data_IF_233146801723
#
_entry.id   IF_233146801723
#
_cell.length_a   1.000
_cell.length_b   1.000
_cell.length_c   1.000
_cell.angle_alpha   90.00
_cell.angle_beta   90.00
_cell.angle_gamma   90.00
#
_symmetry.space_group_name_H-M   'P 1'
#
loop_
_entity.id
_entity.type
_entity.pdbx_description
1 polymer ?
#
# COMPACT_ATOMS: atom_id res chain seq x y z
N UNK A 1 -5.88 -2.60 -30.78
CA UNK A 1 -5.54 -2.19 -29.35
C UNK A 1 -6.56 -1.52 -28.34
N UNK A 2 -7.00 -2.58 -27.69
CA UNK A 2 -8.09 -2.46 -26.97
C UNK A 2 -8.03 -1.22 -25.46
N UNK A 3 -8.75 -0.18 -26.02
CA UNK A 3 -8.41 1.02 -24.89
C UNK A 3 -8.72 1.43 -23.70
N UNK A 4 -8.83 -0.17 -23.58
CA UNK A 4 -9.49 0.12 -21.74
C UNK A 4 -8.96 0.57 -20.31
N UNK A 5 -9.47 2.05 -20.33
CA UNK A 5 -8.77 3.05 -19.20
C UNK A 5 -9.22 2.00 -18.04
N UNK A 6 -8.42 2.24 -16.76
CA UNK A 6 -9.00 1.66 -15.56
C UNK A 6 -9.30 3.14 -14.52
N UNK A 7 -10.49 2.89 -14.06
CA UNK A 7 -10.97 4.25 -12.83
C UNK A 7 -10.63 3.20 -11.71
N UNK A 8 -10.24 3.97 -10.70
CA UNK A 8 -9.95 3.07 -9.66
C UNK A 8 -10.89 4.10 -8.71
N UNK A 9 -11.90 3.35 -8.26
CA UNK A 9 -13.45 3.34 -7.20
C UNK A 9 -12.60 3.39 -6.12
N UNK A 10 -13.26 3.60 -4.69
CA UNK A 10 -13.04 3.21 -3.51
C UNK A 10 -15.12 2.75 -3.97
N UNK A 11 -14.70 1.53 -3.64
CA UNK A 11 -16.25 0.74 -3.89
C UNK A 11 -17.21 0.71 -2.62
N UNK A 12 -18.34 1.21 -2.30
CA UNK A 12 -19.18 1.41 -1.23
C UNK A 12 -19.49 -0.25 -0.96
N UNK A 13 -19.26 -0.95 -1.39
CA UNK A 13 -19.82 -2.41 -1.95
C UNK A 13 -18.92 -3.22 -1.68
N UNK A 14 -17.98 -3.56 -1.44
CA UNK A 14 -17.15 -3.94 -0.35
C UNK A 14 -16.27 -3.53 0.29
N UNK A 15 -17.09 -4.58 1.84
CA UNK A 15 -16.91 -3.41 2.80
C UNK A 15 -15.30 -3.23 3.25
N UNK A 16 -14.90 -2.25 3.93
CA UNK A 16 -13.68 -2.09 4.30
C UNK A 16 -12.97 -3.55 5.68
N UNK A 17 -12.10 -3.80 5.17
CA UNK A 17 -11.81 -4.87 6.06
C UNK A 17 -11.56 -4.24 7.26
N UNK A 18 -12.14 -3.01 7.59
CA UNK A 18 -11.80 -2.90 9.02
C UNK A 18 -13.07 -1.18 9.42
N UNK A 19 -14.08 -1.78 9.08
CA UNK A 19 -15.54 -1.10 9.37
C UNK A 19 -15.28 -0.30 10.42
N UNK A 20 -14.83 -0.46 11.59
CA UNK A 20 -14.54 0.55 12.88
C UNK A 20 -13.85 2.12 12.50
N UNK A 21 -12.63 1.97 11.23
CA UNK A 21 -12.32 2.67 10.78
C UNK A 21 -12.83 3.82 9.75
N UNK A 22 -14.38 3.30 9.99
CA UNK A 22 -15.28 4.36 9.23
C UNK A 22 -15.83 4.71 10.50
N UNK A 23 -16.01 4.19 11.63
CA UNK A 23 -16.91 4.86 12.56
C UNK A 23 -16.82 6.38 12.97
N UNK A 24 -18.00 7.02 13.34
CA UNK A 24 -18.11 8.64 13.21
C UNK A 24 -17.24 9.26 14.45
N UNK A 25 -16.46 10.34 14.34
CA UNK A 25 -15.61 11.02 15.10
C UNK A 25 -14.75 10.38 15.80
N UNK A 26 -14.42 9.43 15.14
CA UNK A 26 -13.00 8.78 15.66
C UNK A 26 -11.65 9.13 14.70
N UNK A 27 -10.60 8.81 15.36
CA UNK A 27 -9.80 9.43 15.15
C UNK A 27 -8.78 7.78 14.71
N UNK A 28 -8.16 8.12 12.95
CA UNK A 28 -8.40 6.69 12.81
C UNK A 28 -6.91 6.59 12.29
N UNK A 29 -6.18 5.45 12.43
CA UNK A 29 -4.48 4.91 12.42
C UNK A 29 -4.61 3.67 11.23
N UNK A 30 -4.23 3.55 10.27
CA UNK A 30 -3.96 2.46 9.25
C UNK A 30 -2.66 2.08 9.07
N UNK A 31 -2.23 1.11 9.43
CA UNK A 31 -0.56 0.75 9.29
C UNK A 31 -0.80 -0.28 8.08
N UNK A 32 -0.58 0.17 6.60
CA UNK A 32 0.39 -0.96 5.36
C UNK A 32 1.39 -1.57 5.71
N UNK A 33 1.34 -2.64 5.40
CA UNK A 33 2.78 -3.42 5.28
C UNK A 33 3.29 -4.03 4.27
N UNK A 34 4.27 -3.54 3.58
CA UNK A 34 5.06 -4.63 2.90
C UNK A 34 6.17 -5.55 3.83
N UNK A 35 6.51 -6.90 4.35
CA UNK A 35 7.06 -7.30 4.87
C UNK A 35 8.61 -7.58 4.78
N UNK A 36 8.86 -7.47 3.73
CA UNK A 36 10.04 -7.75 2.88
C UNK A 36 11.22 -6.72 3.44
N UNK A 37 12.08 -7.34 3.13
CA UNK A 37 14.05 -6.44 3.31
C UNK A 37 13.97 -5.25 2.67
N UNK A 38 12.83 -5.08 1.78
CA UNK A 38 13.05 -3.44 0.62
C UNK A 38 11.94 -2.84 1.27
N UNK A 39 10.83 -3.47 1.74
CA UNK A 39 9.47 -2.73 2.04
C UNK A 39 9.27 -1.78 3.17
N UNK A 40 8.57 -1.60 3.62
CA UNK A 40 7.67 -0.25 4.09
C UNK A 40 6.47 -0.49 5.45
N UNK A 41 6.69 0.26 5.91
CA UNK A 41 5.34 0.48 6.82
C UNK A 41 5.03 2.28 6.19
N UNK A 42 3.22 2.23 5.63
CA UNK A 42 2.89 3.29 5.64
C UNK A 42 2.22 3.62 6.99
N UNK A 43 1.67 4.99 6.92
CA UNK A 43 0.88 4.92 8.32
C UNK A 43 -0.02 6.04 7.98
N UNK A 44 -1.87 6.04 7.63
CA UNK A 44 -2.76 6.68 7.24
C UNK A 44 -3.39 6.96 8.85
N UNK A 45 -3.21 8.55 8.21
CA UNK A 45 -3.92 9.18 9.94
C UNK A 45 -4.85 10.11 9.42
N UNK A 46 -6.04 10.15 9.62
CA UNK A 46 -7.12 11.00 10.04
C UNK A 46 -8.78 11.10 10.59
N UNK A 47 -9.41 12.07 10.59
CA UNK A 47 -10.60 12.03 11.72
C UNK A 47 -11.70 11.93 11.31
N UNK A 48 -12.18 11.26 10.80
CA UNK A 48 -13.94 10.73 10.86
C UNK A 48 -14.68 11.96 11.14
N UNK A 49 -15.83 12.85 10.52
CA UNK A 49 -16.23 13.05 11.07
C UNK A 49 -17.65 12.87 11.73
N UNK A 50 -18.09 14.20 12.44
CA UNK A 50 -18.82 13.78 13.75
C UNK A 50 -20.39 12.86 13.22
N UNK A 51 -21.04 13.06 12.05
CA UNK A 51 -22.08 12.69 11.73
C UNK A 51 -22.33 12.57 10.07
N UNK A 52 -22.39 10.99 9.50
CA UNK A 52 -22.75 11.21 8.00
C UNK A 52 -21.86 11.73 7.00
N UNK A 53 -20.83 11.89 7.06
CA UNK A 53 -20.03 12.86 5.93
C UNK A 53 -18.71 10.87 5.94
N UNK A 54 -18.79 10.86 4.47
CA UNK A 54 -17.53 10.31 4.37
C UNK A 54 -15.71 10.65 4.24
N UNK A 55 -15.03 10.28 4.87
CA UNK A 55 -13.79 10.95 4.78
C UNK A 55 -12.75 10.25 4.13
N UNK A 56 -12.56 11.25 2.56
CA UNK A 56 -11.59 10.81 1.71
C UNK A 56 -10.35 10.43 1.76
N UNK A 57 -9.99 8.83 2.48
CA UNK A 57 -8.79 8.55 3.07
C UNK A 57 -7.67 9.01 1.89
N UNK A 58 -7.65 9.32 0.92
CA UNK A 58 -6.87 9.88 0.04
C UNK A 58 -6.27 11.33 0.84
N UNK A 59 -6.92 12.01 1.68
CA UNK A 59 -6.86 13.34 2.41
C UNK A 59 -6.27 12.82 3.39
N UNK A 60 -5.49 11.54 3.84
CA UNK A 60 -5.56 11.23 5.15
C UNK A 60 -3.68 11.96 5.41
N UNK A 61 -3.06 12.33 6.22
CA UNK A 61 -1.74 12.73 7.23
C UNK A 61 -0.79 10.98 6.76
N UNK A 62 -0.01 11.49 5.97
CA UNK A 62 0.48 10.05 5.65
C UNK A 62 2.05 9.82 6.16
N UNK A 63 2.72 9.12 6.69
CA UNK A 63 3.49 8.90 7.40
C UNK A 63 4.32 7.35 6.55
N UNK A 64 5.83 7.48 5.61
CA UNK A 64 6.07 6.46 5.28
C UNK A 64 7.72 5.82 6.13
N UNK A 65 7.78 4.69 6.50
CA UNK A 65 8.87 4.30 7.40
C UNK A 65 9.41 2.82 6.54
N UNK A 66 10.94 3.19 5.82
CA UNK A 66 11.49 1.91 5.69
C UNK A 66 11.46 0.77 6.09
N UNK A 67 11.59 -0.24 5.88
CA UNK A 67 11.63 -1.27 6.71
C UNK A 67 13.28 -1.44 8.24
N UNK A 68 13.03 -1.69 8.82
CA UNK A 68 14.09 -1.52 10.06
C UNK A 68 14.91 -2.25 9.48
N UNK A 69 15.84 -2.79 8.97
CA UNK A 69 17.08 -3.84 9.13
C UNK A 69 17.84 -4.04 9.74
N UNK A 70 18.38 -4.91 10.25
CA UNK A 70 19.70 -5.32 11.09
C UNK A 70 20.45 -6.40 9.68
N UNK A 71 21.89 -6.37 9.96
CA UNK A 71 22.62 -6.86 9.73
C UNK A 71 23.21 -7.91 10.21
N UNK A 72 23.07 -9.07 9.87
CA UNK A 72 23.12 -10.50 10.55
C UNK A 72 24.40 -11.20 9.89
N UNK A 73 25.63 -11.51 10.74
CA UNK A 73 26.28 -12.27 10.11
C UNK A 73 26.00 -13.67 10.13
N UNK A 74 25.85 -14.76 8.61
CA UNK A 74 25.70 -16.10 8.60
C UNK A 74 27.06 -16.90 8.02
N UNK A 75 27.34 -17.41 8.75
CA UNK A 75 28.89 -17.85 8.40
C UNK A 75 30.17 -16.73 7.73
N UNK A 76 30.31 -17.04 6.51
CA UNK A 76 31.19 -16.15 5.50
C UNK A 76 29.94 -14.88 4.84
N UNK A 77 28.93 -15.26 5.08
CA UNK A 77 27.88 -14.25 4.03
C UNK A 77 27.10 -13.40 5.15
N UNK A 78 26.85 -11.52 4.95
CA UNK A 78 26.23 -10.74 5.62
C UNK A 78 24.76 -11.05 4.98
N UNK A 79 23.79 -11.35 6.13
CA UNK A 79 22.28 -10.96 5.40
C UNK A 79 21.54 -9.97 6.34
N UNK A 80 20.91 -9.48 5.44
CA UNK A 80 19.85 -8.61 5.95
C UNK A 80 18.13 -8.98 6.38
N UNK A 81 17.48 -9.00 7.48
CA UNK A 81 16.65 -9.46 8.19
C UNK A 81 16.05 -8.06 8.60
N UNK A 82 14.78 -8.07 9.09
CA UNK A 82 13.81 -6.88 9.44
C UNK A 82 14.41 -7.01 11.08
N UNK A 83 14.41 -5.66 11.51
CA UNK A 83 14.77 -5.04 12.77
C UNK A 83 13.68 -5.56 14.23
N UNK A 84 13.52 -6.36 14.89
CA UNK A 84 12.12 -6.52 15.62
C UNK A 84 12.48 -5.15 16.54
N UNK A 85 13.42 -4.64 17.35
CA UNK A 85 13.21 -3.19 18.00
C UNK A 85 13.41 -2.45 17.21
N UNK A 86 13.75 -2.29 15.85
CA UNK A 86 13.51 -0.88 15.10
C UNK A 86 12.29 -0.75 14.75
N UNK A 87 11.48 -2.04 14.48
CA UNK A 87 9.58 -2.06 13.92
C UNK A 87 8.87 -1.91 15.43
N UNK A 88 9.32 -2.69 15.89
CA UNK A 88 8.52 -2.34 17.76
C UNK A 88 8.47 -0.49 18.01
N UNK A 89 9.76 -0.01 18.18
CA UNK A 89 10.21 1.67 18.14
C UNK A 89 9.26 2.27 17.14
N UNK A 90 9.08 1.99 15.96
CA UNK A 90 8.25 2.36 14.83
C UNK A 90 6.67 2.64 15.34
N UNK A 91 6.33 1.51 16.17
CA UNK A 91 4.95 1.13 16.34
C UNK A 91 4.23 1.65 17.60
N UNK A 92 5.26 1.41 18.19
CA UNK A 92 4.86 1.71 19.66
C UNK A 92 4.20 3.18 19.85
N UNK A 93 4.66 4.32 19.34
CA UNK A 93 3.78 5.63 19.49
C UNK A 93 2.03 5.40 18.70
N UNK A 94 2.10 4.56 18.15
CA UNK A 94 0.67 4.62 17.60
C UNK A 94 -0.15 3.89 18.65
N UNK A 95 0.28 2.77 18.93
CA UNK A 95 -0.35 1.96 20.24
C UNK A 95 -0.67 2.63 20.96
N UNK A 96 0.50 3.63 21.43
CA UNK A 96 0.37 4.39 22.97
C UNK A 96 -0.52 5.55 22.48
N UNK A 97 -1.07 5.93 21.19
CA UNK A 97 -2.08 7.07 21.02
C UNK A 97 -3.45 6.25 21.70
N UNK A 98 -3.43 5.00 21.00
CA UNK A 98 -5.12 4.04 21.39
C UNK A 98 -5.01 3.84 22.70
N UNK A 99 -4.09 3.92 23.82
CA UNK A 99 -3.58 3.22 24.67
C UNK A 99 -4.52 4.41 25.46
N UNK A 100 -4.12 6.06 25.61
CA UNK A 100 -3.97 7.42 25.70
C UNK A 100 -5.25 7.43 25.56
N UNK A 101 -5.71 7.69 24.35
CA UNK A 101 -7.24 7.80 24.12
C UNK A 101 -8.34 7.35 23.21
N UNK A 102 -9.41 6.72 23.65
CA UNK A 102 -10.30 5.50 23.56
C UNK A 102 -10.72 6.26 22.23
N UNK A 103 -10.74 7.01 21.69
CA UNK A 103 -11.43 7.70 20.62
C UNK A 103 -10.48 7.73 19.00
N UNK A 104 -9.60 6.86 19.41
CA UNK A 104 -7.99 6.61 18.67
C UNK A 104 -8.72 4.63 17.95
N UNK A 105 -8.43 4.97 16.93
CA UNK A 105 -8.81 3.53 16.47
C UNK A 105 -7.34 3.29 15.90
N UNK A 106 -6.41 1.80 15.99
CA UNK A 106 -5.57 1.63 15.10
C UNK A 106 -5.55 -0.13 14.56
N UNK A 107 -5.20 0.04 13.20
CA UNK A 107 -4.86 -1.17 12.40
C UNK A 107 -3.79 -1.45 11.78
N UNK A 108 -3.87 -2.99 11.45
CA UNK A 108 -2.73 -3.16 10.44
C UNK A 108 -3.18 -4.25 9.60
N UNK A 109 -2.80 -3.57 8.16
CA UNK A 109 -2.74 -4.72 6.98
C UNK A 109 -1.54 -5.30 6.43
N UNK A 110 -1.40 -5.99 7.13
CA UNK A 110 0.17 -7.17 6.56
C UNK A 110 -0.44 -8.21 5.28
N UNK A 111 1.09 -7.39 4.36
CA UNK A 111 0.63 -8.33 3.37
C UNK A 111 1.71 -9.69 3.65
N UNK A 112 0.91 -10.97 3.46
CA UNK A 112 1.61 -12.17 3.38
C UNK A 112 1.85 -12.65 1.92
N UNK A 113 2.93 -13.31 1.67
CA UNK A 113 3.17 -14.07 -0.06
C UNK A 113 3.87 -15.05 0.49
N UNK A 114 3.39 -15.95 -0.67
CA UNK A 114 3.78 -17.48 -0.71
C UNK A 114 5.24 -16.94 -1.65
N UNK A 115 6.46 -17.29 -1.43
CA UNK A 115 7.93 -17.37 -2.31
C UNK A 115 7.67 -18.66 -3.24
N UNK A 116 7.64 -18.47 -4.59
CA UNK A 116 8.19 -18.82 -5.63
C UNK A 116 9.01 -20.33 -5.23
N UNK A 117 8.44 -21.34 -5.67
CA UNK A 117 8.69 -23.26 -5.67
C UNK A 117 10.23 -23.27 -6.17
N UNK A 118 10.74 -22.09 -7.03
CA UNK A 118 12.30 -22.37 -7.45
C UNK A 118 12.97 -21.19 -6.38
N UNK A 119 12.63 -20.60 -4.74
CA UNK A 119 13.65 -19.91 -4.63
C UNK A 119 14.08 -20.86 -3.07
N UNK A 120 15.19 -20.31 -3.06
CA UNK A 120 15.60 -21.13 -2.10
C UNK A 120 15.41 -21.05 -0.89
N UNK A 121 15.43 -22.19 0.03
CA UNK A 121 15.22 -22.40 1.71
C UNK A 121 15.45 -21.16 2.58
N UNK A 122 16.56 -20.34 2.55
CA UNK A 122 16.58 -19.40 3.35
C UNK A 122 15.69 -18.23 2.50
N UNK A 123 14.95 -18.19 1.58
CA UNK A 123 13.85 -16.97 1.01
C UNK A 123 12.22 -17.28 1.70
N UNK A 124 12.16 -18.51 1.92
CA UNK A 124 11.11 -19.42 2.47
C UNK A 124 11.12 -18.89 3.99
N UNK A 125 11.88 -19.55 4.62
CA UNK A 125 12.64 -18.81 6.31
C UNK A 125 12.48 -17.83 6.51
N UNK A 126 12.82 -16.64 5.26
CA UNK A 126 12.93 -15.26 5.61
C UNK A 126 11.61 -14.63 5.58
N UNK A 127 10.79 -14.92 4.85
CA UNK A 127 9.41 -14.91 4.20
C UNK A 127 8.26 -15.16 6.00
N UNK A 128 9.01 -16.34 6.25
CA UNK A 128 8.33 -17.01 7.60
C UNK A 128 9.05 -16.51 8.38
N UNK A 129 9.78 -15.93 9.06
CA UNK A 129 10.33 -15.13 10.32
C UNK A 129 10.02 -13.46 10.06
N UNK A 130 9.92 -12.91 8.90
CA UNK A 130 9.46 -11.51 9.05
C UNK A 130 7.94 -11.33 9.23
N UNK A 131 6.98 -12.27 8.81
CA UNK A 131 5.53 -12.43 8.80
C UNK A 131 5.49 -12.64 10.64
N UNK A 132 6.37 -13.82 10.88
CA UNK A 132 5.83 -14.09 12.59
C UNK A 132 6.05 -12.96 13.15
N UNK A 133 7.00 -12.39 13.02
CA UNK A 133 8.10 -11.43 14.24
C UNK A 133 7.16 -10.16 13.95
N UNK A 134 6.34 -9.57 12.97
CA UNK A 134 5.90 -8.66 12.46
C UNK A 134 4.50 -8.62 13.60
N UNK A 135 3.50 -10.29 13.39
CA UNK A 135 2.15 -10.80 13.88
C UNK A 135 2.62 -11.05 15.53
N UNK A 136 3.51 -10.95 15.84
CA UNK A 136 3.86 -11.02 17.78
C UNK A 136 4.22 -9.39 17.98
N UNK A 137 4.89 -8.91 17.37
CA UNK A 137 5.24 -7.31 17.49
C UNK A 137 3.78 -6.44 17.23
N UNK A 138 2.72 -6.85 16.50
CA UNK A 138 1.52 -6.32 16.50
C UNK A 138 0.44 -6.73 17.54
N UNK A 139 0.85 -7.76 17.69
CA UNK A 139 0.14 -8.61 18.67
C UNK A 139 0.33 -8.04 20.32
N UNK A 140 1.67 -8.08 20.42
CA UNK A 140 2.62 -7.05 21.74
C UNK A 140 1.85 -6.14 22.08
N UNK A 141 1.58 -5.23 20.86
CA UNK A 141 1.18 -3.78 20.94
C UNK A 141 -0.41 -3.56 21.03
N UNK A 142 -0.76 -4.86 21.16
CA UNK A 142 -2.48 -4.34 20.71
C UNK A 142 -2.84 -3.65 19.68
N UNK A 143 -2.21 -3.97 18.43
CA UNK A 143 -2.65 -3.36 17.56
C UNK A 143 -3.35 -4.80 16.43
N UNK A 144 -4.49 -4.71 16.43
CA UNK A 144 -5.12 -5.88 15.55
C UNK A 144 -4.77 -5.75 14.02
N UNK A 145 -4.01 -6.57 13.57
CA UNK A 145 -3.61 -6.84 12.04
C UNK A 145 -4.42 -7.93 11.32
N UNK A 146 -4.94 -7.60 10.11
CA UNK A 146 -5.32 -8.45 9.01
C UNK A 146 -4.29 -8.99 8.04
N UNK A 147 -3.93 -10.32 7.91
CA UNK A 147 -2.75 -10.65 6.82
C UNK A 147 -3.82 -10.72 5.47
N UNK A 148 -3.12 -10.05 4.27
CA UNK A 148 -3.15 -9.90 3.26
C UNK A 148 -2.72 -10.66 1.77
N UNK A 149 -3.26 -11.40 1.71
CA UNK A 149 -2.71 -12.41 0.24
C UNK A 149 -2.43 -11.44 -0.85
N UNK A 150 -0.70 -11.33 -1.08
CA UNK A 150 0.04 -10.32 -2.27
C UNK A 150 -1.43 -10.66 -3.65
N UNK A 151 -1.85 -11.68 -3.77
CA UNK A 151 -2.06 -12.20 -5.04
C UNK A 151 -4.10 -11.54 -5.04
N UNK A 152 -3.96 -11.51 -4.24
CA UNK A 152 -5.60 -10.85 -3.73
C UNK A 152 -5.31 -9.52 -4.12
N UNK A 153 -4.65 -8.33 -3.57
CA UNK A 153 -4.83 -7.23 -3.97
C UNK A 153 -4.21 -6.53 -4.64
N UNK A 154 -2.99 -7.17 -5.09
CA UNK A 154 -2.49 -6.85 -6.25
C UNK A 154 -3.06 -7.26 -7.89
N UNK A 155 -3.78 -7.97 -7.78
CA UNK A 155 -5.19 -8.64 -8.96
C UNK A 155 -6.22 -7.45 -9.03
N UNK A 156 -6.56 -7.54 -7.67
CA UNK A 156 -7.83 -6.46 -6.86
C UNK A 156 -7.65 -4.86 -7.27
N UNK A 157 -6.08 -4.28 -7.68
CA UNK A 157 -5.82 -3.35 -7.33
C UNK A 157 -5.23 -3.35 -9.32
N UNK A 158 -5.57 -4.00 -10.11
CA UNK A 158 -5.09 -4.25 -11.43
C UNK A 158 -3.55 -4.17 -11.94
N UNK A 159 -2.48 -4.44 -10.66
CA UNK A 159 -1.33 -4.49 -10.45
C UNK A 159 -0.31 -6.23 -11.23
N UNK A 160 -1.54 -7.10 -11.80
CA UNK A 160 -1.09 -8.07 -12.02
C UNK A 160 -0.26 -7.95 -13.33
N UNK A 161 1.24 -8.47 -13.27
CA UNK A 161 2.31 -8.81 -14.28
C UNK A 161 2.84 -7.08 -14.44
N UNK A 162 2.18 -5.97 -13.70
CA UNK A 162 2.90 -4.83 -13.74
C UNK A 162 3.84 -4.56 -13.84
N UNK A 163 4.78 -5.41 -12.23
CA UNK A 163 5.75 -5.55 -11.76
C UNK A 163 5.62 -4.63 -10.71
N UNK A 164 7.25 -3.56 -10.24
CA UNK A 164 7.92 -2.42 -9.34
C UNK A 164 7.46 -1.29 -10.24
N UNK A 165 7.04 -0.76 -11.86
CA UNK A 165 7.15 0.15 -11.71
C UNK A 165 4.92 0.51 -11.98
N UNK A 166 4.54 -0.27 -12.05
CA UNK A 166 2.96 -0.23 -12.30
C UNK A 166 2.51 0.00 -10.56
N UNK A 167 3.60 -0.63 -9.51
CA UNK A 167 2.82 0.03 -7.86
C UNK A 167 3.11 1.56 -7.96
N UNK A 168 4.65 1.75 -8.03
CA UNK A 168 4.98 3.54 -8.09
C UNK A 168 4.32 4.09 -8.44
N UNK A 169 3.69 3.43 -9.67
CA UNK A 169 2.77 4.56 -10.88
C UNK A 169 1.58 4.42 -10.11
N UNK A 170 1.09 3.54 -9.56
CA UNK A 170 -0.26 3.24 -9.44
C UNK A 170 -0.65 4.56 -7.94
N UNK A 171 0.45 3.87 -7.49
CA UNK A 171 0.62 4.73 -5.81
C UNK A 171 0.61 6.32 -5.84
N UNK A 172 1.19 6.93 -6.94
CA UNK A 172 1.19 8.01 -7.17
C UNK A 172 0.00 8.29 -7.80
N UNK A 173 -0.78 8.29 -8.55
CA UNK A 173 -1.86 8.16 -9.03
C UNK A 173 -3.30 8.38 -7.54
N UNK A 174 -2.93 7.16 -7.06
CA UNK A 174 -3.98 6.99 -5.59
C UNK A 174 -3.40 8.01 -4.66
N UNK A 175 -2.49 8.62 -4.52
CA UNK A 175 -2.25 9.04 -3.72
C UNK A 175 -1.00 10.27 -3.46
N UNK A 176 -1.60 11.37 -4.28
CA UNK A 176 -1.06 12.37 -4.60
C UNK A 176 0.12 13.21 -3.19
N UNK A 177 -0.51 13.12 -2.36
CA UNK A 177 -0.14 13.48 -0.52
C UNK A 177 1.47 12.58 -0.67
N UNK A 178 1.27 11.94 -1.45
CA UNK A 178 2.59 10.08 -1.30
C UNK A 178 3.84 10.81 -1.91
N UNK A 179 3.44 11.30 -2.89
CA UNK A 179 4.79 12.32 -3.66
C UNK A 179 6.11 12.42 -3.10
N UNK A 180 6.05 13.06 -1.79
CA UNK A 180 7.40 13.29 -1.35
C UNK A 180 8.27 12.14 -0.60
N UNK A 181 6.94 10.71 -0.19
CA UNK A 181 8.23 9.90 -0.08
C UNK A 181 8.03 8.80 -1.03
N UNK A 182 7.81 8.69 -2.58
CA UNK A 182 8.03 8.11 -4.02
C UNK A 182 8.70 8.81 -5.05
N UNK A 183 9.82 9.49 -4.53
CA UNK A 183 10.95 10.42 -5.19
C UNK A 183 11.44 9.36 -6.80
N UNK A 184 11.07 10.02 -7.80
CA UNK A 184 11.45 9.73 -8.69
C UNK A 184 13.18 10.07 -8.35
N UNK A 185 14.58 9.78 -8.48
CA UNK A 185 15.72 9.95 -8.06
C UNK A 185 16.25 10.29 -9.62
N UNK A 186 15.97 11.58 -9.61
CA UNK A 186 15.96 12.16 -11.19
C UNK A 186 17.13 13.33 -10.35
N UNK A 187 18.40 12.44 -10.50
CA UNK A 187 19.67 13.61 -10.27
C UNK A 187 20.14 13.66 -11.66
N UNK A 188 20.72 14.45 -12.43
CA UNK A 188 21.22 14.41 -14.05
C UNK A 188 22.30 13.17 -14.48
N UNK A 189 22.90 12.77 -13.54
CA UNK A 189 24.04 12.04 -13.59
C UNK A 189 24.51 10.83 -13.13
N UNK A 190 23.54 10.14 -12.79
CA UNK A 190 23.78 9.19 -11.75
C UNK A 190 22.01 7.91 -11.17
N UNK A 191 21.73 7.29 -12.43
CA UNK A 191 20.27 6.69 -11.82
C UNK A 191 20.71 5.73 -10.98
N UNK A 192 20.48 6.25 -9.77
CA UNK A 192 20.19 5.59 -8.52
C UNK A 192 18.90 5.28 -8.91
N UNK A 193 18.88 3.74 -8.92
CA UNK A 193 17.28 3.19 -9.20
C UNK A 193 17.07 2.88 -7.39
N UNK A 194 16.31 3.87 -6.60
CA UNK A 194 16.41 3.80 -5.26
C UNK A 194 15.17 2.29 -5.06
N UNK A 195 15.58 1.15 -5.11
CA UNK A 195 14.89 0.20 -4.79
C UNK A 195 13.96 0.22 -3.40
N UNK A 196 14.19 0.91 -2.61
CA UNK A 196 13.33 1.29 -1.39
C UNK A 196 11.72 1.77 -1.82
N UNK A 197 11.41 2.63 -2.75
CA UNK A 197 10.49 3.66 -3.21
C UNK A 197 9.54 2.66 -3.68
N UNK A 198 9.79 1.36 -4.45
CA UNK A 198 8.87 0.49 -4.48
C UNK A 198 7.93 -0.64 -3.12
N UNK A 199 8.83 -0.44 -2.35
CA UNK A 199 8.02 -1.14 -1.25
C UNK A 199 7.21 -0.04 -0.22
N UNK A 200 7.95 0.67 -0.12
CA UNK A 200 6.93 2.41 0.26
C UNK A 200 5.53 2.15 -0.15
N UNK A 201 5.87 1.85 -1.95
CA UNK A 201 4.57 1.98 -2.42
C UNK A 201 3.31 0.69 -2.35
N UNK A 202 4.17 -0.33 -2.02
CA UNK A 202 3.51 -1.29 -1.76
C UNK A 202 2.64 -0.98 -0.72
N UNK A 203 3.21 -0.63 0.39
CA UNK A 203 2.75 -0.41 1.86
C UNK A 203 1.93 0.37 1.80
N UNK A 204 1.65 1.71 0.95
CA UNK A 204 0.98 2.54 0.59
C UNK A 204 -0.27 2.02 0.07
N UNK A 205 -0.56 0.96 -1.10
CA UNK A 205 -1.54 0.32 -1.63
C UNK A 205 -2.10 -0.68 -0.61
N UNK A 206 -1.71 -1.48 -0.01
CA UNK A 206 -2.29 -2.18 0.98
C UNK A 206 -2.55 -1.66 1.82
N UNK A 207 -2.51 -0.51 2.18
CA UNK A 207 -3.33 0.50 2.83
C UNK A 207 -4.60 0.59 2.41
N UNK A 208 -4.64 1.22 1.00
CA UNK A 208 -5.50 1.91 0.37
C UNK A 208 -6.29 0.54 0.05
N UNK A 209 -6.37 -0.29 -0.43
CA UNK A 209 -7.18 -1.41 -0.98
C UNK A 209 -7.97 -1.90 0.18
N UNK A 210 -7.02 -1.73 1.75
CA UNK A 210 -8.08 -2.33 3.25
C UNK A 210 -9.00 -1.55 3.20
N UNK A 211 -9.25 -0.34 2.70
CA UNK A 211 -9.58 0.98 2.94
C UNK A 211 -11.08 1.20 1.67
N UNK A 212 -11.05 -0.09 1.01
CA UNK A 212 -11.73 -0.40 -0.04
C UNK A 212 -11.45 -0.12 -1.58
N UNK A 213 -10.26 0.40 -1.66
CA UNK A 213 -9.81 0.89 -2.95
C UNK A 213 -9.26 -0.46 -3.85
N UNK A 214 -10.76 0.03 -5.20
CA UNK A 214 -10.26 -1.39 -6.13
C UNK A 214 -10.08 -0.50 -7.77
N UNK A 215 -9.40 -1.75 -8.63
CA UNK A 215 -9.15 -0.81 -10.39
C UNK A 215 -10.93 -1.82 -10.49
N UNK A 216 -11.41 -0.60 -11.37
CA UNK A 216 -12.78 -0.94 -12.40
C UNK A 216 -12.15 -0.36 -13.65
N UNK A 217 -12.75 -1.48 -14.33
CA UNK A 217 -12.75 -1.43 -15.73
C UNK A 217 -13.43 -0.27 -16.16
N UNK A 218 -14.00 0.57 -16.86
CA UNK A 218 -14.13 1.92 -17.63
C UNK A 218 -14.38 1.25 -19.14
N UNK A 219 -15.39 1.13 -19.62
CA UNK A 219 -15.48 0.95 -20.75
C UNK A 219 -15.60 2.93 -21.28
N UNK A 220 -14.59 2.65 -22.49
CA UNK A 220 -14.58 4.22 -23.29
C UNK A 220 -15.45 3.93 -24.04
N UNK A 221 -16.39 4.91 -24.13
CA UNK A 221 -17.21 5.34 -25.18
C UNK A 221 -16.52 5.49 -26.29
N UNK A 222 -16.34 4.71 -27.66
CA UNK A 222 -16.41 4.95 -29.05
C UNK A 222 -17.07 6.54 -28.96
N UNK A 223 -16.24 7.79 -28.98
CA UNK A 223 -16.56 8.88 -29.49
C UNK A 223 -17.14 8.89 -31.58
N UNK A 224 -18.41 8.59 -31.71
CA UNK A 224 -19.29 8.45 -33.03
C UNK A 224 -19.22 10.16 -33.28
N UNK A 225 -17.75 10.66 -34.15
CA UNK A 225 -17.55 11.99 -34.73
C UNK A 225 -17.26 11.33 -35.62
N UNK A 226 -17.08 10.75 -37.05
CA UNK A 226 -16.85 11.17 -37.78
C UNK A 226 -17.80 10.98 -38.86
N UNK A 227 -18.85 11.16 -39.23
CA UNK A 227 -20.06 10.75 -40.23
C UNK A 227 -20.67 12.76 -41.15
N UNK A 228 -19.86 12.62 -41.85
CA UNK A 228 -20.28 13.34 -43.28
C UNK A 228 -20.26 14.74 -43.44
N UNK A 229 -19.15 14.46 -44.04
CA UNK A 229 -19.74 15.98 -45.30
C UNK A 229 -18.40 15.77 -46.64
N UNK A 230 -19.02 14.78 -47.65
CA UNK A 230 -18.63 14.22 -48.76
C UNK A 230 -19.71 15.66 -49.52
N UNK A 231 -19.24 15.94 -50.68
CA UNK A 231 -19.92 16.56 -52.00
C UNK A 231 -20.38 17.72 -51.54
N UNK A 232 -19.90 19.35 -51.89
CA UNK A 232 -20.14 20.26 -53.44
C UNK A 232 -18.85 20.65 -53.84
N UNK A 233 -18.53 20.04 -55.13
CA UNK A 233 -17.76 21.15 -56.41
C UNK A 233 -18.87 20.92 -56.78
N UNK A 234 -19.64 22.23 -57.49
CA UNK A 234 -19.90 22.75 -58.05
C UNK A 234 -19.57 24.56 -58.66
N UNK A 235 -18.46 24.73 -59.19
CA UNK A 235 -18.86 25.36 -60.60
C UNK A 235 -17.09 25.35 -60.99
#
# INVERSE_FOLDING_TARGET
MDGTQEQYIQLPAEAPIYPELLAPGKRCILVGVDPDISGALAVLHWQNPAEGAFFPWQAARLEVHDMPIVLWQLASRVKKQPCSVGLLRTLRPYADLARADGDVVVRAALEVTTPSHISGKHAWFNIGYSTGMLDGILTSLDIPCTRIHAAIWKRQLGLFKKGKPGSMALAHQLLPAAAPFLRRAWNDRVVVKRKKDHGRAEALLIAAWSLGCRAQAVAVAESEDAAGEEDEVLL
#
